data_IF_199659518383
#
_entry.id   IF_199659518383
#
_cell.length_a   1.000
_cell.length_b   1.000
_cell.length_c   1.000
_cell.angle_alpha   90.00
_cell.angle_beta   90.00
_cell.angle_gamma   90.00
#
_symmetry.space_group_name_H-M   'P 1'
#
loop_
_entity.id
_entity.type
_entity.pdbx_description
1 polymer ?
#
# COMPACT_ATOMS: atom_id res chain seq x y z
N UNK A 1 -6.10 -3.93 -6.64
CA UNK A 1 -6.57 -2.68 -6.67
C UNK A 1 -5.12 -2.32 -6.23
N UNK A 2 -5.10 -0.64 -6.44
CA UNK A 2 -3.65 0.11 -6.21
C UNK A 2 -3.96 1.07 -4.55
N UNK A 3 -2.79 1.04 -4.21
CA UNK A 3 -3.16 2.11 -3.06
C UNK A 3 -3.07 3.24 -3.12
N UNK A 4 -4.12 3.89 -2.52
CA UNK A 4 -4.39 5.13 -2.51
C UNK A 4 -3.13 6.57 -3.08
N UNK A 5 -3.10 7.19 -4.01
CA UNK A 5 -1.94 7.86 -4.46
C UNK A 5 -0.90 7.70 -5.17
N UNK A 6 -0.97 6.33 -5.24
CA UNK A 6 -0.12 5.44 -6.92
C UNK A 6 -0.76 5.37 -7.63
N UNK A 7 0.04 5.77 -9.11
CA UNK A 7 -0.98 6.08 -10.82
C UNK A 7 -0.45 4.34 -10.99
N UNK A 8 -1.25 3.45 -11.60
CA UNK A 8 -1.06 2.34 -12.44
C UNK A 8 0.24 2.79 -13.45
N UNK A 9 0.20 4.24 -14.06
CA UNK A 9 1.50 3.97 -14.39
C UNK A 9 2.84 3.75 -13.51
N UNK A 10 3.17 4.38 -12.90
CA UNK A 10 3.97 4.52 -11.30
C UNK A 10 4.48 2.76 -11.18
N UNK A 11 3.20 1.70 -11.06
CA UNK A 11 3.50 0.48 -11.20
C UNK A 11 4.07 -0.09 -12.30
N UNK A 12 3.43 0.08 -13.41
CA UNK A 12 4.05 -0.16 -14.61
C UNK A 12 5.33 -0.07 -15.09
N UNK A 13 5.91 1.00 -14.53
CA UNK A 13 7.54 1.70 -15.25
C UNK A 13 8.12 0.93 -13.85
N UNK A 14 7.93 0.40 -12.70
CA UNK A 14 8.64 -0.35 -11.51
C UNK A 14 8.55 -1.82 -11.54
N UNK A 15 7.29 -2.42 -13.16
CA UNK A 15 7.59 -4.13 -13.18
C UNK A 15 8.29 -4.13 -14.52
N UNK A 16 9.49 -5.44 -14.12
CA UNK A 16 10.64 -5.34 -15.45
C UNK A 16 9.97 -6.80 -16.43
N UNK A 17 8.07 -6.63 -16.39
CA UNK A 17 7.11 -7.47 -17.10
C UNK A 17 5.99 -6.95 -17.52
N UNK A 18 5.62 -7.27 -18.65
CA UNK A 18 3.76 -6.88 -18.90
C UNK A 18 2.79 -7.29 -17.90
N UNK A 19 2.10 -6.79 -16.68
CA UNK A 19 1.16 -7.17 -16.08
C UNK A 19 -0.38 -6.98 -16.86
N UNK A 20 -0.99 -7.98 -16.48
CA UNK A 20 -2.72 -7.75 -17.02
C UNK A 20 -2.80 -7.61 -15.57
N UNK A 21 -4.07 -6.51 -16.11
CA UNK A 21 -4.97 -5.46 -15.46
C UNK A 21 -6.14 -5.64 -15.93
N UNK A 22 -6.95 -5.26 -15.15
CA UNK A 22 -8.22 -4.57 -15.24
C UNK A 22 -8.88 -3.18 -16.06
N UNK A 23 -9.77 -3.09 -16.87
CA UNK A 23 -9.38 -1.38 -17.05
C UNK A 23 -9.92 -0.34 -16.16
N UNK A 24 -10.68 -1.36 -15.06
CA UNK A 24 -11.31 -0.36 -13.92
C UNK A 24 -10.20 -0.78 -12.64
N UNK A 25 -9.32 -0.34 -12.56
CA UNK A 25 -8.66 -0.73 -11.14
C UNK A 25 -9.03 0.08 -10.10
N UNK A 26 -9.74 -0.32 -8.72
CA UNK A 26 -10.39 0.64 -7.90
C UNK A 26 -9.13 0.59 -6.72
N UNK A 27 -9.38 1.44 -6.15
CA UNK A 27 -7.74 2.23 -5.12
C UNK A 27 -8.19 0.74 -3.58
N UNK A 28 -7.14 0.91 -3.24
CA UNK A 28 -7.05 0.11 -1.82
C UNK A 28 -8.04 0.38 -0.71
N UNK A 29 -8.90 0.07 -0.20
CA UNK A 29 -9.89 0.53 1.04
C UNK A 29 -8.71 1.05 2.21
N UNK A 30 -8.93 1.77 2.27
CA UNK A 30 -8.41 2.40 3.83
C UNK A 30 -8.50 1.41 4.98
N UNK A 31 -8.30 1.13 5.79
CA UNK A 31 -8.34 0.74 7.28
C UNK A 31 -9.30 1.26 7.83
N UNK A 32 -10.09 0.30 8.78
CA UNK A 32 -11.20 1.12 9.64
C UNK A 32 -10.68 1.67 10.92
N UNK A 33 -11.35 1.96 11.81
CA UNK A 33 -10.99 2.35 12.71
C UNK A 33 -10.31 1.81 14.05
N UNK A 34 -10.92 0.54 13.96
CA UNK A 34 -10.81 -0.75 14.87
C UNK A 34 -9.55 -1.17 14.63
N UNK A 35 -9.26 -1.49 13.34
CA UNK A 35 -8.21 -2.17 12.56
C UNK A 35 -7.00 -1.68 12.83
N UNK A 36 -7.42 0.09 12.69
CA UNK A 36 -6.16 0.98 12.96
C UNK A 36 -5.52 1.05 14.41
N UNK A 37 -6.43 0.63 15.31
CA UNK A 37 -6.43 0.56 16.68
C UNK A 37 -5.65 -0.54 16.95
N UNK A 38 -6.14 -2.22 16.71
CA UNK A 38 -5.36 -3.15 16.58
C UNK A 38 -4.33 -3.38 16.25
N UNK A 39 -4.27 -2.68 14.62
CA UNK A 39 -2.91 -2.34 14.45
C UNK A 39 -1.91 -2.05 15.22
N UNK A 40 -2.18 -0.23 15.67
CA UNK A 40 -1.17 0.53 16.29
C UNK A 40 -0.75 0.39 18.09
N UNK A 41 -1.99 -0.61 18.49
CA UNK A 41 -1.88 -0.33 20.05
C UNK A 41 -1.81 -1.97 20.46
N UNK A 42 -2.46 -2.86 19.94
CA UNK A 42 -1.96 -3.93 20.35
C UNK A 42 -0.67 -4.94 19.36
N UNK A 43 -0.93 -5.01 18.16
CA UNK A 43 0.26 -5.50 17.57
C UNK A 43 1.36 -5.16 17.35
N UNK A 44 1.69 -4.07 17.00
CA UNK A 44 2.68 -2.66 16.42
C UNK A 44 2.91 -1.98 17.35
N UNK A 45 2.77 -1.65 18.42
CA UNK A 45 2.85 -0.61 19.39
C UNK A 45 4.03 0.26 19.38
N UNK A 46 5.41 0.08 18.25
CA UNK A 46 6.06 0.11 18.52
C UNK A 46 6.54 1.07 17.13
N UNK A 47 5.48 0.65 16.22
CA UNK A 47 5.57 1.14 14.45
C UNK A 47 6.49 0.41 13.95
N UNK A 48 6.88 -0.68 14.19
CA UNK A 48 8.10 -1.63 13.40
C UNK A 48 7.93 -1.51 11.67
N UNK A 49 6.57 -1.71 11.69
CA UNK A 49 6.10 -2.10 10.15
C UNK A 49 6.51 -0.37 9.49
N UNK A 50 6.84 0.28 10.15
CA UNK A 50 6.92 1.17 9.31
C UNK A 50 8.72 1.33 8.23
N UNK A 51 9.08 0.37 9.19
CA UNK A 51 10.96 -0.79 8.43
C UNK A 51 11.05 -0.92 7.53
N UNK A 52 9.56 -1.78 7.47
CA UNK A 52 9.17 -2.24 5.95
C UNK A 52 9.07 -2.26 4.89
N UNK A 53 8.89 -0.49 4.81
CA UNK A 53 8.51 0.12 3.69
C UNK A 53 9.71 0.88 3.20
N UNK A 54 9.53 0.83 1.96
CA UNK A 54 10.69 1.75 1.61
C UNK A 54 10.59 3.05 1.25
N UNK A 55 12.22 3.62 1.41
CA UNK A 55 11.93 4.78 1.83
C UNK A 55 11.04 5.97 0.76
N UNK A 56 10.66 6.50 1.46
CA UNK A 56 9.53 7.82 0.70
C UNK A 56 10.02 8.89 -0.22
N UNK A 57 11.65 8.72 0.44
CA UNK A 57 12.24 9.76 -0.92
C UNK A 57 12.90 8.90 -2.00
N UNK A 58 12.61 8.15 -2.50
CA UNK A 58 12.97 7.26 -3.83
C UNK A 58 12.34 7.95 -4.84
#
# INVERSE_FOLDING_TARGET
TIHPGIKLKEVLDNTGFSLAHDADIQETPLPTKDQLSIIRDFLDPHDFRETALPNKER
#
